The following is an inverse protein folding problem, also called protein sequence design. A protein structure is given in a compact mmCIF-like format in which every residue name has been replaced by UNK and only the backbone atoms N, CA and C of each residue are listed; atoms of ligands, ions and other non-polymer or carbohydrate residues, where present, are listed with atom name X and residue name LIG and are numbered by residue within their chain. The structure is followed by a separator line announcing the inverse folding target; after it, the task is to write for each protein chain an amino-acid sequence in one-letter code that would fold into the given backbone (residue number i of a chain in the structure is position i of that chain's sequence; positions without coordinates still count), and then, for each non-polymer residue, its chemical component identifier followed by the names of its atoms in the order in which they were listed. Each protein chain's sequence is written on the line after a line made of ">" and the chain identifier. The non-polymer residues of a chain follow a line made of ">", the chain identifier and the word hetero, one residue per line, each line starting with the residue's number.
data_IF_821208848917
#
_entry.id   IF_821208848917
#
_cell.length_a   1.000
_cell.length_b   1.000
_cell.length_c   1.000
_cell.angle_alpha   90.00
_cell.angle_beta   90.00
_cell.angle_gamma   90.00
#
_symmetry.space_group_name_H-M   'P 1'
#
loop_
_entity.id
_entity.type
_entity.pdbx_description
1 polymer ?
#
# COMPACT_ATOMS: atom_id res chain seq x y z
N UNK A 1 3.82 -5.34 -27.83
CA UNK A 1 4.08 -4.57 -26.51
C UNK A 1 2.66 -3.79 -26.89
N UNK A 2 2.16 -3.42 -25.17
CA UNK A 2 1.59 -2.06 -25.36
C UNK A 2 1.57 -1.32 -23.98
N UNK A 3 1.79 -0.04 -24.46
CA UNK A 3 1.78 0.75 -23.03
C UNK A 3 3.55 0.36 -22.10
N UNK A 4 4.04 0.00 -23.14
CA UNK A 4 5.29 -0.41 -22.57
C UNK A 4 5.17 -2.02 -21.30
N UNK A 5 3.90 -3.09 -21.99
CA UNK A 5 4.05 -3.77 -21.11
C UNK A 5 3.88 -4.67 -22.60
N UNK A 6 4.33 -6.54 -22.18
CA UNK A 6 4.45 -7.50 -22.68
C UNK A 6 3.32 -8.06 -22.83
N UNK A 7 1.78 -7.83 -23.51
CA UNK A 7 0.73 -8.73 -23.31
C UNK A 7 0.94 -10.38 -23.56
N UNK A 8 1.89 -10.86 -24.29
CA UNK A 8 2.29 -12.63 -24.22
C UNK A 8 2.14 -12.78 -22.84
N UNK A 9 3.54 -12.14 -22.39
CA UNK A 9 3.86 -12.39 -21.15
C UNK A 9 3.17 -12.75 -19.82
N UNK A 10 1.64 -11.66 -20.35
CA UNK A 10 0.71 -11.81 -19.14
C UNK A 10 -0.29 -12.87 -19.53
N UNK A 11 -0.58 -13.45 -20.90
CA UNK A 11 -1.36 -14.38 -21.25
C UNK A 11 -0.68 -15.87 -20.61
N UNK A 12 0.61 -15.68 -21.02
CA UNK A 12 1.71 -16.78 -20.33
C UNK A 12 1.59 -16.89 -18.42
N UNK A 13 1.91 -15.75 -18.28
CA UNK A 13 1.80 -15.60 -16.80
C UNK A 13 0.17 -16.69 -16.30
N UNK A 14 -1.09 -15.74 -16.54
CA UNK A 14 -2.06 -16.56 -16.56
C UNK A 14 -2.54 -18.15 -16.82
N UNK A 15 -1.89 -18.39 -18.12
CA UNK A 15 -1.92 -19.93 -17.84
C UNK A 15 -1.28 -20.53 -16.49
N UNK A 16 0.00 -20.21 -16.45
CA UNK A 16 1.45 -20.59 -15.81
C UNK A 16 0.37 -20.82 -14.41
N UNK A 17 -0.37 -20.10 -13.86
CA UNK A 17 -0.81 -20.19 -12.66
C UNK A 17 -1.88 -20.87 -12.03
N UNK A 18 -2.78 -21.03 -13.57
CA UNK A 18 -3.98 -21.54 -13.85
C UNK A 18 -3.46 -23.46 -13.26
N UNK A 19 -2.03 -23.55 -14.43
CA UNK A 19 -1.77 -24.87 -14.00
C UNK A 19 -1.10 -25.22 -12.91
N UNK A 20 0.04 -23.97 -11.95
CA UNK A 20 0.65 -24.45 -11.05
C UNK A 20 0.34 -23.04 -9.87
N UNK A 21 -0.89 -23.44 -9.35
CA UNK A 21 -1.33 -22.33 -8.40
C UNK A 21 -0.28 -22.22 -7.42
N UNK A 22 0.48 -22.78 -6.95
CA UNK A 22 2.09 -22.17 -5.90
C UNK A 22 2.56 -21.27 -7.18
N UNK A 23 2.75 -21.01 -8.13
CA UNK A 23 3.28 -19.85 -8.89
C UNK A 23 2.94 -18.58 -8.54
N UNK A 24 1.06 -18.48 -8.23
CA UNK A 24 0.75 -17.60 -7.93
C UNK A 24 0.94 -16.71 -6.82
N UNK A 25 1.57 -17.56 -5.51
CA UNK A 25 1.96 -16.63 -4.75
C UNK A 25 3.08 -16.01 -4.63
N UNK A 26 3.01 -14.94 -4.05
CA UNK A 26 4.22 -13.56 -3.67
C UNK A 26 4.01 -13.37 -2.13
N UNK A 27 5.41 -13.73 -1.58
CA UNK A 27 5.82 -13.30 -0.51
C UNK A 27 6.09 -12.39 -0.25
N UNK A 28 6.22 -11.16 0.15
CA UNK A 28 7.06 -9.81 0.20
C UNK A 28 7.66 -9.55 1.23
N UNK A 29 8.76 -8.80 1.58
CA UNK A 29 9.78 -8.93 2.85
C UNK A 29 10.10 -7.60 3.02
N UNK A 30 10.18 -6.68 3.94
CA UNK A 30 10.93 -5.31 4.13
C UNK A 30 12.00 -5.65 5.28
N UNK A 31 12.72 -4.64 5.91
CA UNK A 31 13.08 -4.54 7.17
C UNK A 31 13.76 -3.11 7.41
N UNK A 32 12.95 -2.43 7.78
CA UNK A 32 13.11 -1.34 9.02
C UNK A 32 14.51 -1.35 10.04
N UNK A 33 15.16 -0.13 10.21
CA UNK A 33 16.18 0.40 11.46
C UNK A 33 16.16 1.84 11.22
N UNK A 34 16.22 2.35 12.85
CA UNK A 34 16.71 3.72 12.95
C UNK A 34 17.52 4.15 11.81
N UNK A 35 17.32 5.24 11.59
CA UNK A 35 18.57 6.16 11.08
C UNK A 35 18.50 7.62 11.96
N UNK A 36 19.36 8.46 11.47
CA UNK A 36 19.88 9.44 12.04
C UNK A 36 18.84 10.07 12.15
N UNK A 37 18.33 10.63 10.64
CA UNK A 37 17.24 11.88 10.45
C UNK A 37 15.77 10.89 10.69
N UNK A 38 15.40 9.75 11.00
CA UNK A 38 14.52 9.67 10.30
C UNK A 38 14.26 7.61 10.82
N UNK A 39 14.02 7.59 9.49
CA UNK A 39 13.84 5.68 10.11
C UNK A 39 14.03 5.31 8.09
N UNK A 40 15.10 4.26 8.33
CA UNK A 40 15.76 3.16 6.84
C UNK A 40 14.65 1.81 6.79
N UNK A 41 13.99 2.18 5.34
CA UNK A 41 13.56 0.76 5.20
C UNK A 41 14.43 0.21 3.91
N UNK A 42 14.48 -1.40 4.17
CA UNK A 42 14.86 -1.85 3.12
C UNK A 42 14.02 -2.59 2.22
N UNK A 43 13.64 -3.13 1.16
CA UNK A 43 12.78 -4.12 0.48
C UNK A 43 14.16 -5.27 0.26
N UNK A 44 13.82 -6.46 0.61
CA UNK A 44 14.23 -7.35 0.72
C UNK A 44 13.72 -8.58 -0.31
N UNK A 45 14.45 -9.92 -1.26
CA UNK A 45 14.18 -10.02 -2.09
C UNK A 45 12.82 -11.12 -1.99
N UNK A 46 11.98 -10.35 -2.65
CA UNK A 46 10.89 -11.27 -2.68
C UNK A 46 10.72 -12.65 -3.15
N UNK A 47 9.65 -13.63 -3.21
CA UNK A 47 9.23 -15.03 -3.65
C UNK A 47 8.24 -15.06 -4.64
N UNK A 48 7.99 -15.10 -5.81
CA UNK A 48 7.18 -15.30 -6.84
C UNK A 48 6.91 -16.77 -6.86
N UNK A 49 6.16 -17.48 -6.19
CA UNK A 49 6.06 -18.90 -6.63
C UNK A 49 7.70 -19.81 -6.56
N UNK A 50 8.00 -20.35 -7.41
CA UNK A 50 9.35 -20.81 -7.04
C UNK A 50 10.70 -19.71 -7.36
N UNK A 51 10.24 -18.53 -8.03
CA UNK A 51 11.11 -17.74 -8.38
C UNK A 51 11.68 -17.01 -7.16
N UNK A 52 12.51 -16.54 -7.29
CA UNK A 52 13.33 -15.69 -6.24
C UNK A 52 13.24 -14.22 -7.33
N UNK A 53 12.42 -12.81 -6.87
CA UNK A 53 12.24 -11.69 -7.18
C UNK A 53 13.92 -10.80 -6.71
N UNK A 54 14.55 -10.62 -7.53
CA UNK A 54 15.95 -10.33 -6.96
C UNK A 54 15.06 -8.19 -6.28
N UNK A 55 15.12 -7.94 -5.42
CA UNK A 55 15.21 -6.58 -4.39
C UNK A 55 15.95 -6.35 -4.06
N UNK A 56 16.16 -4.98 -3.95
CA UNK A 56 17.48 -4.66 -3.04
C UNK A 56 16.89 -2.41 -3.16
N UNK A 57 15.42 -2.26 -2.78
CA UNK A 57 15.40 -0.79 -2.83
C UNK A 57 15.74 -0.27 -1.27
N UNK A 58 16.13 0.98 -0.94
CA UNK A 58 15.82 1.53 0.33
C UNK A 58 14.96 2.37 0.20
N UNK A 59 14.05 2.60 1.02
CA UNK A 59 13.24 3.83 1.24
C UNK A 59 13.28 4.76 2.95
N UNK A 60 13.79 5.94 2.68
CA UNK A 60 13.90 6.30 3.81
C UNK A 60 12.52 7.34 4.33
N UNK A 61 12.44 7.01 5.18
CA UNK A 61 11.69 8.03 5.90
C UNK A 61 11.01 9.17 6.89
N UNK A 62 10.78 9.84 7.08
CA UNK A 62 11.14 10.65 8.59
C UNK A 62 10.11 9.81 9.34
N UNK A 63 10.53 10.14 10.98
CA UNK A 63 10.10 9.58 11.54
C UNK A 63 8.50 10.18 11.35
N UNK A 64 6.87 9.54 12.09
CA UNK A 64 5.88 9.76 11.72
C UNK A 64 5.11 11.62 11.65
N UNK A 65 5.70 12.19 11.81
CA UNK A 65 5.91 13.89 12.40
C UNK A 65 5.15 14.30 10.64
N UNK A 66 3.72 15.30 11.23
CA UNK A 66 2.66 15.83 11.03
C UNK A 66 2.95 17.01 10.89
N UNK A 67 3.80 17.53 11.23
CA UNK A 67 3.83 18.62 10.67
C UNK A 67 4.65 19.68 9.39
N UNK A 68 4.17 20.40 8.93
CA UNK A 68 5.28 20.95 8.02
C UNK A 68 6.21 21.97 7.88
N UNK A 69 5.89 22.50 9.08
CA UNK A 69 7.14 23.28 9.55
C UNK A 69 8.12 23.09 10.56
N UNK A 70 8.12 21.15 10.59
CA UNK A 70 8.84 20.65 11.38
C UNK A 70 10.64 20.93 10.55
N UNK A 71 11.29 22.02 11.02
CA UNK A 71 12.85 21.87 10.11
C UNK A 71 13.06 20.60 9.52
N UNK A 72 13.41 21.13 8.48
CA UNK A 72 13.76 19.99 7.55
C UNK A 72 15.55 19.98 8.05
N UNK A 73 15.57 17.99 8.43
CA UNK A 73 17.23 18.17 9.25
C UNK A 73 17.84 18.33 7.95
N UNK A 74 18.46 19.48 8.06
CA UNK A 74 19.64 19.62 7.14
C UNK A 74 20.79 17.87 6.87
N UNK A 75 20.09 17.32 6.33
CA UNK A 75 20.95 15.76 5.80
C UNK A 75 22.47 16.15 5.49
N UNK A 76 23.09 15.67 5.76
CA UNK A 76 24.90 16.25 5.11
C UNK A 76 24.30 15.67 4.09
N UNK A 77 24.47 16.86 3.32
CA UNK A 77 24.57 16.06 1.61
C UNK A 77 23.29 15.42 1.00
N UNK A 78 22.25 15.51 1.81
CA UNK A 78 21.00 15.27 1.06
C UNK A 78 19.92 15.97 1.02
N UNK A 79 19.27 16.63 0.12
CA UNK A 79 19.09 17.64 -0.63
C UNK A 79 17.51 17.13 -0.86
N UNK A 80 17.02 16.42 0.04
CA UNK A 80 14.95 16.16 0.04
C UNK A 80 14.46 15.69 1.30
N UNK A 81 13.70 16.61 1.86
CA UNK A 81 12.73 16.11 2.89
C UNK A 81 12.50 14.81 2.36
N UNK A 82 13.18 13.37 3.54
CA UNK A 82 12.11 12.37 3.65
C UNK A 82 10.60 12.47 3.55
N UNK A 83 9.96 11.79 3.05
CA UNK A 83 8.89 11.17 2.71
C UNK A 83 8.19 10.67 4.10
N UNK A 84 6.89 11.70 4.68
CA UNK A 84 6.76 10.63 5.96
C UNK A 84 5.89 9.22 5.46
N UNK A 85 5.86 8.83 6.67
CA UNK A 85 4.95 7.17 6.56
C UNK A 85 3.74 7.11 5.82
N UNK A 86 3.14 8.37 6.15
CA UNK A 86 1.90 8.40 5.39
C UNK A 86 1.84 8.75 3.68
N UNK A 87 2.39 9.81 3.35
CA UNK A 87 2.78 9.69 2.37
C UNK A 87 3.25 8.57 1.30
N UNK A 88 3.96 8.10 2.08
CA UNK A 88 4.23 6.70 1.18
C UNK A 88 3.26 5.73 1.33
N UNK A 89 2.55 5.47 2.50
CA UNK A 89 1.11 4.78 2.23
C UNK A 89 0.56 4.94 1.14
N UNK A 90 0.59 6.58 1.10
CA UNK A 90 -0.40 6.99 -0.37
C UNK A 90 -0.13 6.83 -1.56
N UNK A 91 1.04 7.02 -1.33
CA UNK A 91 1.99 6.81 -2.92
C UNK A 91 1.71 5.64 -3.03
N UNK A 92 1.48 4.52 -1.83
CA UNK A 92 1.26 3.07 -2.34
C UNK A 92 0.04 2.75 -2.92
N UNK A 93 -0.75 3.44 -2.27
CA UNK A 93 -2.56 3.34 -3.11
C UNK A 93 -2.78 3.89 -4.10
N UNK A 94 -1.70 5.04 -4.14
CA UNK A 94 -2.05 5.91 -5.73
C UNK A 94 -1.60 5.04 -6.64
N UNK A 95 0.15 4.53 -6.64
CA UNK A 95 0.86 3.79 -7.59
C UNK A 95 0.17 2.27 -7.98
N UNK A 96 -0.50 1.19 -6.91
CA UNK A 96 -1.37 0.10 -6.61
C UNK A 96 -2.12 0.59 -8.14
N UNK A 97 -3.16 1.88 -7.87
CA UNK A 97 -4.63 1.75 -8.83
C UNK A 97 -3.92 2.44 -9.80
N UNK A 98 -2.73 3.54 -10.30
CA UNK A 98 -2.23 3.47 -11.39
C UNK A 98 -1.86 2.41 -12.73
N UNK A 99 -1.02 1.82 -11.44
CA UNK A 99 -0.74 0.30 -12.27
C UNK A 99 -1.58 -0.48 -12.76
N UNK A 100 -2.76 -0.65 -12.19
CA UNK A 100 -3.68 -1.78 -12.06
C UNK A 100 -4.83 -0.94 -13.53
N UNK A 101 -4.63 0.28 -13.82
CA UNK A 101 -5.06 1.15 -14.83
C UNK A 101 -4.50 0.74 -15.54
N UNK A 102 -3.30 0.70 -15.94
CA UNK A 102 -2.37 0.51 -17.04
C UNK A 102 -2.68 -0.88 -17.54
N UNK A 103 -2.75 -1.94 -16.20
CA UNK A 103 -2.75 -3.09 -16.46
C UNK A 103 -4.11 -4.01 -17.42
N UNK A 104 -5.51 -2.96 -16.91
CA UNK A 104 -6.41 -3.12 -17.18
C UNK A 104 -6.68 -2.52 -18.69
N UNK A 105 -6.31 -1.48 -19.00
CA UNK A 105 -6.47 -0.67 -20.44
C UNK A 105 -5.49 -1.81 -21.46
N UNK A 106 -4.02 -2.06 -21.12
CA UNK A 106 -3.24 -2.68 -21.87
C UNK A 106 -4.06 -3.98 -22.10
N UNK A 107 -4.72 -4.97 -21.52
CA UNK A 107 -4.99 -6.50 -20.99
C UNK A 107 -6.58 -6.25 -22.22
N UNK A 108 -7.25 -5.14 -22.52
CA UNK A 108 -8.19 -4.42 -23.22
C UNK A 108 -7.84 -4.35 -24.81
N UNK A 109 -6.48 -4.43 -24.77
CA UNK A 109 -6.05 -3.72 -25.87
C UNK A 109 -6.06 -1.83 -26.37
N UNK A 110 -6.03 -1.12 -25.33
CA UNK A 110 -6.28 -0.26 -25.39
C UNK A 110 -5.19 0.93 -25.28
N UNK A 111 -4.29 1.38 -26.21
CA UNK A 111 -3.12 2.47 -26.21
C UNK A 111 -3.80 3.42 -25.39
N UNK A 112 -2.94 3.80 -24.48
CA UNK A 112 -2.64 5.27 -23.71
C UNK A 112 -1.83 5.90 -23.78
N UNK A 113 -1.96 7.38 -23.89
CA UNK A 113 -1.42 8.51 -24.39
C UNK A 113 -0.87 9.41 -23.02
N UNK A 114 -1.79 9.30 -21.83
CA UNK A 114 -1.78 9.97 -20.61
C UNK A 114 -2.50 9.02 -19.70
N UNK A 115 -1.85 9.26 -18.43
CA UNK A 115 -2.70 8.56 -17.04
C UNK A 115 -1.65 9.21 -15.69
N UNK A 116 -2.72 10.02 -15.38
CA UNK A 116 -2.01 10.39 -13.97
C UNK A 116 -3.14 10.35 -13.04
N UNK A 117 -2.76 10.15 -12.00
CA UNK A 117 -3.72 9.71 -10.94
C UNK A 117 -2.94 11.01 -9.30
N UNK A 118 -4.35 11.16 -8.63
CA UNK A 118 -3.90 12.21 -7.63
C UNK A 118 -5.15 11.83 -6.50
N UNK A 119 -3.81 10.84 -5.63
CA UNK A 119 -4.52 10.33 -4.15
C UNK A 119 -4.19 11.13 -3.11
N UNK A 120 -5.34 10.92 -2.60
CA UNK A 120 -5.52 12.26 -0.76
C UNK A 120 -5.65 11.58 0.49
N UNK A 121 -5.79 11.82 1.48
CA UNK A 121 -6.16 11.41 2.60
C UNK A 121 -5.66 12.64 3.91
N UNK A 122 -7.14 12.68 4.78
CA UNK A 122 -6.97 13.33 6.15
C UNK A 122 -6.53 12.54 7.02
N UNK A 123 -5.50 13.23 8.06
CA UNK A 123 -5.25 12.65 9.53
C UNK A 123 -5.79 13.77 10.03
N UNK A 124 -6.44 13.15 10.89
CA UNK A 124 -7.28 13.65 12.53
C UNK A 124 -6.21 13.96 13.66
N UNK A 125 -6.08 15.34 14.05
CA UNK A 125 -5.17 16.03 14.79
C UNK A 125 -5.89 16.10 15.93
N UNK A 126 -5.24 16.24 17.59
CA UNK A 126 -5.13 16.79 18.81
C UNK A 126 -5.13 18.12 18.58
N UNK A 127 -5.08 18.95 19.92
CA UNK A 127 -4.84 19.94 20.69
C UNK A 127 -3.34 20.52 20.21
N UNK A 128 -2.39 19.22 20.22
CA UNK A 128 -1.08 19.17 20.44
C UNK A 128 -0.53 19.47 18.93
N UNK A 129 -1.42 19.33 17.57
CA UNK A 129 -0.98 19.01 16.40
C UNK A 129 -0.32 17.65 15.90
N UNK A 130 -0.58 16.51 16.81
CA UNK A 130 -0.41 14.74 17.05
C UNK A 130 -1.65 14.41 16.48
N UNK A 131 -1.19 12.99 15.74
CA UNK A 131 -2.22 11.92 15.58
C UNK A 131 -2.91 12.04 16.48
N UNK A 132 -4.61 12.46 16.37
CA UNK A 132 -5.51 11.93 17.49
C UNK A 132 -5.47 10.79 17.90
N UNK A 133 -6.05 10.24 19.45
CA UNK A 133 -5.60 8.79 20.05
C UNK A 133 -6.72 8.24 19.26
N UNK A 134 -5.89 6.88 18.24
CA UNK A 134 -6.97 6.20 17.62
C UNK A 134 -7.52 6.60 16.00
N UNK A 135 -6.67 7.58 15.78
CA UNK A 135 -7.09 7.62 14.19
C UNK A 135 -6.38 7.05 13.53
N UNK A 136 -7.13 7.03 12.49
CA UNK A 136 -6.43 6.59 11.36
C UNK A 136 -6.81 7.45 10.15
N UNK A 137 -6.38 7.20 8.73
CA UNK A 137 -6.61 7.67 7.27
C UNK A 137 -7.76 7.82 7.53
N UNK A 138 -8.30 9.18 6.61
CA UNK A 138 -9.92 9.66 6.61
C UNK A 138 -9.47 9.92 5.21
N UNK A 139 -10.95 10.40 5.05
CA UNK A 139 -11.31 10.81 3.53
C UNK A 139 -10.15 10.30 2.63
N UNK A 140 -10.22 9.49 2.10
CA UNK A 140 -9.55 8.34 1.55
C UNK A 140 -9.91 8.25 0.53
N UNK A 141 -9.20 8.96 -0.97
CA UNK A 141 -9.90 9.28 -2.18
C UNK A 141 -8.30 9.29 -3.30
N UNK A 142 -8.83 8.89 -4.42
CA UNK A 142 -7.51 8.98 -5.53
C UNK A 142 -8.95 9.43 -6.82
N UNK A 143 -8.12 10.47 -7.61
CA UNK A 143 -8.80 10.96 -8.79
C UNK A 143 -7.89 10.80 -10.06
N UNK A 144 -8.79 9.76 -11.03
CA UNK A 144 -7.69 9.26 -12.45
C UNK A 144 -8.15 10.17 -13.35
N UNK A 145 -7.03 10.43 -14.22
CA UNK A 145 -7.33 11.27 -15.24
C UNK A 145 -6.93 10.55 -16.71
N UNK A 146 -7.51 10.03 -17.30
CA UNK A 146 -7.06 9.15 -18.64
C UNK A 146 -7.11 9.63 -19.74
N UNK A 147 -6.02 9.71 -21.13
CA UNK A 147 -6.14 10.29 -22.46
C UNK A 147 -5.96 9.11 -22.97
N UNK A 148 -6.95 8.89 -23.79
CA UNK A 148 -6.84 7.50 -24.64
C UNK A 148 -7.78 7.22 -25.74
N UNK A 149 -7.95 7.03 -26.91
CA UNK A 149 -8.98 6.64 -28.16
C UNK A 149 -9.98 5.61 -27.24
N UNK A 150 -10.04 4.91 -26.53
CA UNK A 150 -11.00 4.35 -26.07
C UNK A 150 -12.84 4.80 -25.76
N UNK A 151 -13.92 4.08 -26.06
CA UNK A 151 -15.17 4.56 -25.60
C UNK A 151 -15.17 4.74 -24.15
N UNK A 152 -16.13 5.32 -24.01
CA UNK A 152 -16.58 5.57 -22.18
C UNK A 152 -17.02 4.19 -21.26
N UNK A 153 -17.48 3.86 -21.83
CA UNK A 153 -17.60 2.25 -21.25
C UNK A 153 -16.99 1.12 -21.13
N UNK A 154 -15.55 1.40 -21.73
CA UNK A 154 -14.49 0.80 -21.65
C UNK A 154 -13.69 1.33 -20.39
N UNK A 155 -13.43 2.99 -20.61
CA UNK A 155 -12.56 3.56 -20.07
C UNK A 155 -13.51 3.37 -17.80
N UNK A 156 -14.79 3.75 -18.02
CA UNK A 156 -15.74 3.38 -16.71
C UNK A 156 -15.47 2.24 -16.12
N UNK A 157 -15.76 1.32 -17.26
CA UNK A 157 -15.45 -0.49 -16.78
C UNK A 157 -13.57 -0.51 -16.43
N UNK A 158 -12.98 -0.39 -16.93
CA UNK A 158 -11.54 0.14 -16.33
C UNK A 158 -11.37 0.37 -14.86
N UNK A 159 -11.92 1.57 -14.65
CA UNK A 159 -11.64 2.03 -13.55
C UNK A 159 -12.75 1.48 -12.04
N UNK A 160 -13.62 0.98 -12.55
CA UNK A 160 -14.40 -0.30 -11.73
C UNK A 160 -13.33 -1.41 -11.71
N UNK A 161 -12.48 -1.90 -12.63
CA UNK A 161 -12.36 -3.09 -11.97
C UNK A 161 -10.83 -3.14 -10.87
N UNK A 162 -10.61 -1.65 -11.37
CA UNK A 162 -9.47 -0.76 -10.63
C UNK A 162 -10.09 -1.48 -8.68
N UNK A 163 -10.98 -0.43 -8.92
CA UNK A 163 -11.80 -0.72 -7.12
C UNK A 163 -12.03 -2.22 -7.01
N UNK A 164 -11.79 -3.20 -7.40
CA UNK A 164 -12.14 -4.17 -7.42
C UNK A 164 -10.85 -5.45 -6.86
N UNK A 165 -9.49 -5.09 -8.01
CA UNK A 165 -8.78 -5.97 -8.20
C UNK A 165 -7.50 -5.20 -7.94
N UNK A 166 -7.28 -4.23 -7.32
CA UNK A 166 -6.14 -3.08 -7.07
C UNK A 166 -6.07 -3.87 -5.65
N UNK A 167 -4.66 -4.54 -5.26
CA UNK A 167 -4.25 -4.93 -3.99
C UNK A 167 -4.09 -4.01 -2.97
N UNK A 168 -3.41 -2.60 -3.14
CA UNK A 168 -3.97 -1.86 -2.07
C UNK A 168 -5.07 -1.19 -2.15
N UNK A 169 -5.77 -0.89 -3.31
CA UNK A 169 -6.66 -0.58 -3.06
C UNK A 169 -7.86 -1.13 -1.72
N UNK A 170 -7.95 -2.34 -2.55
CA UNK A 170 -8.36 -3.23 -1.36
C UNK A 170 -7.99 -3.82 -0.15
N UNK A 171 -6.97 -3.65 0.25
CA UNK A 171 -6.34 -3.54 1.38
C UNK A 171 -6.72 -1.90 2.06
N UNK A 172 -7.05 -1.18 2.13
CA UNK A 172 -7.76 0.24 2.88
C UNK A 172 -8.95 0.08 2.82
N UNK A 173 -9.46 -0.85 1.81
CA UNK A 173 -11.26 -0.90 2.11
C UNK A 173 -11.19 -1.91 3.27
N UNK A 174 -10.98 -3.28 2.93
CA UNK A 174 -11.07 -4.52 3.89
C UNK A 174 -9.75 -4.49 5.54
N UNK A 175 -10.83 -5.00 6.42
CA UNK A 175 -10.30 -4.91 7.24
C UNK A 175 -9.37 -6.24 7.15
N UNK A 176 -7.68 -5.65 7.25
CA UNK A 176 -6.70 -6.45 7.88
C UNK A 176 -6.52 -7.47 8.35
N UNK A 177 -6.32 -8.70 8.74
CA UNK A 177 -6.03 -9.55 9.63
C UNK A 177 -4.31 -9.32 9.91
N UNK A 178 -3.96 -8.82 11.06
CA UNK A 178 -2.57 -8.52 11.50
C UNK A 178 -1.83 -9.32 12.33
N UNK A 179 -0.92 -9.44 12.32
CA UNK A 179 0.17 -10.15 12.98
C UNK A 179 1.43 -9.32 13.53
N UNK A 180 0.84 -9.07 15.02
CA UNK A 180 2.33 -8.13 15.60
C UNK A 180 2.93 -9.22 16.73
N UNK A 181 4.62 -9.35 16.92
CA UNK A 181 5.35 -9.90 17.46
C UNK A 181 6.44 -9.09 17.78
N UNK A 182 7.19 -9.50 18.99
CA UNK A 182 8.37 -8.87 19.29
C UNK A 182 9.27 -10.10 19.42
N UNK A 183 10.67 -10.16 19.18
CA UNK A 183 11.18 -11.00 19.79
C UNK A 183 12.88 -10.09 20.63
N UNK A 184 12.37 -10.58 21.59
CA UNK A 184 13.24 -9.34 22.05
C UNK A 184 14.58 -10.40 22.61
N UNK A 185 15.82 -9.92 22.91
CA UNK A 185 17.14 -10.54 22.84
C UNK A 185 17.35 -9.80 24.54
N UNK A 186 17.83 -10.22 25.61
CA UNK A 186 18.50 -10.16 26.69
C UNK A 186 19.77 -9.99 26.22
N UNK A 187 20.74 -9.29 27.24
CA UNK A 187 21.74 -9.12 27.59
C UNK A 187 23.26 -10.17 27.77
N UNK A 188 22.37 -11.45 28.51
CA UNK A 188 22.88 -12.60 27.94
C UNK A 188 22.52 -13.30 27.14
N UNK A 189 22.03 -12.93 25.81
CA UNK A 189 22.14 -13.65 24.61
C UNK A 189 20.71 -14.40 24.78
N UNK A 190 19.85 -14.82 25.74
CA UNK A 190 18.53 -15.15 25.42
C UNK A 190 17.69 -15.02 25.06
N UNK A 191 16.39 -15.22 24.33
CA UNK A 191 15.49 -15.03 23.54
C UNK A 191 14.41 -15.24 23.90
N UNK A 192 12.89 -14.00 24.11
CA UNK A 192 11.45 -14.51 23.95
C UNK A 192 11.00 -14.42 23.23
N UNK A 193 9.47 -14.55 22.85
CA UNK A 193 8.96 -14.19 21.91
C UNK A 193 7.57 -13.35 22.75
N UNK A 194 7.56 -11.96 22.81
CA UNK A 194 6.39 -11.17 23.29
C UNK A 194 5.14 -11.13 22.07
N UNK A 195 3.67 -11.57 22.62
CA UNK A 195 2.40 -11.81 21.34
C UNK A 195 2.01 -10.30 21.68
N UNK A 196 1.90 -9.52 20.65
CA UNK A 196 1.32 -8.10 20.90
C UNK A 196 0.04 -7.88 20.59
N UNK A 197 -0.74 -7.76 21.54
CA UNK A 197 -2.01 -7.73 21.44
C UNK A 197 -2.53 -6.45 20.78
N UNK A 198 -2.70 -5.95 19.52
CA UNK A 198 -3.60 -5.32 18.97
C UNK A 198 -5.31 -5.28 19.22
N UNK A 199 -5.61 -4.52 19.41
CA UNK A 199 -7.03 -4.17 19.03
C UNK A 199 -6.83 -2.41 18.92
N UNK A 200 -7.25 -2.22 17.33
CA UNK A 200 -7.27 -0.44 16.86
C UNK A 200 -7.77 -0.14 18.00
N UNK A 201 -8.00 1.27 18.61
CA UNK A 201 -8.80 1.82 19.74
C UNK A 201 -10.05 2.70 18.86
N UNK A 202 -10.95 2.68 19.53
CA UNK A 202 -12.23 3.08 18.57
C UNK A 202 -11.89 4.64 17.78
N UNK A 203 -12.47 4.80 16.68
CA UNK A 203 -12.41 6.04 16.22
C UNK A 203 -12.36 7.13 17.09
N UNK A 204 -11.64 8.05 16.83
CA UNK A 204 -11.99 9.14 17.72
C UNK A 204 -13.10 10.14 17.22
N UNK A 205 -14.07 10.40 18.57
CA UNK A 205 -15.28 10.71 18.33
C UNK A 205 -15.45 12.35 18.32
N UNK A 206 -16.44 13.17 17.47
CA UNK A 206 -16.18 14.54 17.38
C UNK A 206 -15.73 15.02 16.55
N UNK A 207 -15.19 16.53 16.12
CA UNK A 207 -14.74 17.26 15.09
C UNK A 207 -13.35 16.87 15.62
N UNK A 208 -12.48 16.59 14.91
CA UNK A 208 -10.90 16.88 15.44
C UNK A 208 -10.35 18.16 15.80
N UNK A 209 -9.22 18.50 16.18
CA UNK A 209 -8.94 19.96 16.71
C UNK A 209 -8.11 20.71 15.54
N UNK A 210 -7.18 19.63 14.49
CA UNK A 210 -6.99 20.04 13.52
C UNK A 210 -6.74 18.90 12.84
N UNK A 211 -6.59 19.21 11.08
CA UNK A 211 -6.21 18.26 10.10
C UNK A 211 -5.42 18.37 9.53
N UNK A 212 -4.46 17.03 9.01
CA UNK A 212 -3.27 17.05 8.16
C UNK A 212 -3.56 16.54 7.05
N UNK A 213 -3.82 17.35 5.49
CA UNK A 213 -3.71 16.42 3.99
C UNK A 213 -2.56 16.06 3.80
N UNK A 214 -2.80 15.08 3.15
CA UNK A 214 -2.06 14.36 2.45
C UNK A 214 -2.04 14.52 1.30
N UNK A 215 -1.51 14.57 0.25
CA UNK A 215 -1.77 14.30 -1.28
C UNK A 215 -0.29 14.05 -2.45
N UNK A 216 -0.81 12.98 -2.95
CA UNK A 216 0.22 12.62 -3.64
C UNK A 216 -0.20 12.59 -5.34
N UNK A 217 0.60 13.36 -5.94
CA UNK A 217 0.39 13.66 -7.55
C UNK A 217 1.25 12.31 -8.13
N UNK A 218 0.39 11.70 -9.41
CA UNK A 218 1.04 10.40 -9.48
C UNK A 218 1.29 10.64 -11.04
N UNK A 219 2.36 10.16 -11.98
CA UNK A 219 2.54 10.32 -13.68
C UNK A 219 2.81 8.80 -13.41
N UNK A 220 2.02 8.21 -14.57
CA UNK A 220 2.92 7.16 -15.59
C UNK A 220 3.70 7.45 -16.75
N UNK A 221 4.51 6.99 -16.64
CA UNK A 221 6.17 7.34 -17.73
C UNK A 221 5.86 5.94 -18.46
N UNK A 222 6.28 4.56 -18.16
CA UNK A 222 6.10 3.66 -19.01
C UNK A 222 6.12 2.15 -18.50
N UNK A 223 5.45 1.16 -18.97
CA UNK A 223 4.86 0.04 -18.29
C UNK A 223 4.41 0.65 -16.91
N UNK A 224 5.04 -0.65 -16.17
CA UNK A 224 4.49 -0.10 -14.39
C UNK A 224 5.34 1.32 -13.60
N UNK A 225 5.94 1.99 -14.77
CA UNK A 225 7.06 2.70 -13.38
C UNK A 225 5.46 3.64 -13.72
N UNK A 226 5.61 4.35 -12.32
CA UNK A 226 5.20 5.88 -11.87
C UNK A 226 6.05 6.82 -10.80
N UNK A 227 5.82 7.99 -11.13
CA UNK A 227 6.57 8.92 -10.49
C UNK A 227 5.68 9.54 -9.52
N UNK A 228 5.95 10.01 -8.55
CA UNK A 228 5.27 10.75 -7.63
C UNK A 228 5.82 11.50 -6.97
N UNK A 229 5.06 12.65 -6.89
CA UNK A 229 5.06 13.67 -5.74
C UNK A 229 4.44 13.39 -4.63
N UNK A 230 5.10 14.36 -3.45
CA UNK A 230 4.11 14.06 -2.44
C UNK A 230 3.86 15.85 -1.71
N UNK A 231 3.02 15.89 -1.06
CA UNK A 231 3.01 17.13 -0.34
C UNK A 231 1.49 16.88 0.77
N UNK A 232 2.13 17.36 1.75
CA UNK A 232 1.83 17.56 3.28
C UNK A 232 1.34 19.23 3.42
N UNK A 233 -0.52 19.15 3.66
CA UNK A 233 -0.41 20.41 4.64
C UNK A 233 -1.23 20.38 5.62
N UNK A 234 -0.58 21.39 6.82
CA UNK A 234 -1.11 21.38 7.99
C UNK A 234 -0.80 22.99 8.31
N UNK A 235 -1.98 23.30 8.95
CA UNK A 235 -2.15 24.84 9.50
C UNK A 235 -1.73 26.19 8.72
N UNK A 236 -2.60 25.41 7.95
CA UNK A 236 -2.06 26.56 6.30
C UNK A 236 -0.69 26.45 5.83
N UNK A 237 0.19 25.97 6.07
CA UNK A 237 1.55 25.58 5.59
C UNK A 237 1.40 23.93 4.66
N UNK A 238 1.78 24.50 3.65
CA UNK A 238 2.10 22.98 2.65
C UNK A 238 3.40 23.05 2.21
N UNK A 239 3.69 21.62 2.22
CA UNK A 239 4.95 21.41 2.33
C UNK A 239 4.78 20.34 0.78
N UNK A 240 5.50 20.58 0.00
CA UNK A 240 5.89 19.67 -1.50
C UNK A 240 7.37 18.81 -0.92
N UNK A 241 7.23 17.93 -1.74
CA UNK A 241 8.52 16.67 -1.40
C UNK A 241 8.86 17.35 -3.04
N UNK A 242 10.47 17.98 -3.05
CA UNK A 242 11.63 18.50 -3.88
C UNK A 242 11.83 16.92 -5.13
N UNK A 243 11.78 15.93 -4.41
CA UNK A 243 11.77 14.94 -5.20
C UNK A 243 10.97 13.99 -5.63
N UNK A 244 11.06 12.71 -6.76
CA UNK A 244 10.14 11.68 -7.38
C UNK A 244 10.78 10.69 -6.54
N UNK A 245 9.41 10.34 -6.22
CA UNK A 245 9.30 8.78 -5.44
C UNK A 245 8.98 7.97 -6.77
N UNK A 246 10.01 7.07 -7.52
CA UNK A 246 9.85 6.24 -8.42
C UNK A 246 9.23 4.94 -7.88
N UNK A 247 8.10 4.56 -8.03
CA UNK A 247 7.21 3.18 -7.88
C UNK A 247 7.40 2.51 -9.35
N UNK A 248 7.55 1.34 -9.06
CA UNK A 248 7.01 0.18 -10.28
C UNK A 248 7.41 -1.35 -10.25
N UNK A 249 7.40 -2.48 -10.79
CA UNK A 249 7.23 -3.56 -10.62
C UNK A 249 8.37 -4.36 -10.72
N UNK A 250 8.56 -5.30 -10.38
CA UNK A 250 9.55 -6.82 -10.61
C UNK A 250 9.62 -6.86 -11.78
N UNK A 251 10.47 -7.33 -12.66
CA UNK A 251 10.62 -7.69 -14.01
C UNK A 251 9.32 -9.50 -14.04
N UNK A 252 9.46 -10.03 -12.96
CA UNK A 252 8.28 -11.35 -12.99
C UNK A 252 6.76 -10.84 -12.63
N UNK A 253 6.79 -9.50 -12.57
CA UNK A 253 5.42 -8.37 -12.62
C UNK A 253 5.14 -7.77 -13.75
N UNK A 254 5.80 -7.62 -14.61
CA UNK A 254 5.87 -6.96 -15.92
C UNK A 254 6.59 -5.71 -15.91
N UNK A 255 7.26 -5.12 -14.99
CA UNK A 255 8.12 -3.74 -14.73
C UNK A 255 9.13 -4.33 -15.12
N UNK A 256 10.61 -3.28 -14.97
CA UNK A 256 11.21 -2.65 -14.95
C UNK A 256 12.51 -2.95 -13.63
N UNK A 257 12.01 -3.00 -13.10
CA UNK A 257 12.78 -2.92 -11.67
C UNK A 257 13.37 -1.84 -11.15
N UNK A 258 12.78 -0.59 -11.55
CA UNK A 258 13.25 1.03 -11.26
C UNK A 258 13.06 1.38 -9.42
N UNK A 259 11.83 0.96 -8.84
CA UNK A 259 11.39 1.27 -7.78
C UNK A 259 11.30 0.00 -7.01
N UNK A 260 10.72 0.19 -5.29
CA UNK A 260 9.95 -0.50 -5.16
C UNK A 260 8.44 -0.60 -5.37
N UNK A 261 7.71 -2.32 -5.81
CA UNK A 261 6.48 -1.85 -5.66
C UNK A 261 5.66 -1.31 -5.26
N UNK A 262 4.48 -1.04 -5.25
CA UNK A 262 2.97 -0.44 -4.18
C UNK A 262 3.04 -1.33 -3.03
N UNK A 263 3.37 -2.54 -3.18
CA UNK A 263 2.94 -3.66 -1.75
C UNK A 263 4.05 -3.40 -1.38
N UNK A 264 5.59 -3.71 -1.25
CA UNK A 264 6.67 -3.02 -0.89
C UNK A 264 6.80 -1.78 0.26
N UNK A 265 5.88 -0.57 -0.76
CA UNK A 265 5.88 0.66 -0.11
C UNK A 265 5.07 0.97 1.25
N UNK A 266 3.84 0.05 0.73
CA UNK A 266 3.09 0.13 1.41
C UNK A 266 3.56 -0.27 3.04
N UNK A 267 4.36 -1.81 3.17
CA UNK A 267 4.95 -2.20 4.07
C UNK A 267 6.03 -1.62 4.71
N UNK A 268 6.70 -0.61 3.81
CA UNK A 268 7.87 -0.11 3.96
C UNK A 268 7.12 1.35 5.33
N UNK A 269 6.11 1.90 4.76
CA UNK A 269 5.40 2.24 5.26
C UNK A 269 4.84 2.03 6.84
N UNK A 270 4.54 1.33 6.81
CA UNK A 270 4.13 0.49 8.05
C UNK A 270 5.01 0.03 9.10
N UNK A 271 6.52 -0.20 8.80
CA UNK A 271 7.43 -0.67 9.44
C UNK A 271 8.32 1.14 9.63
N UNK A 272 7.67 1.70 8.61
CA UNK A 272 8.77 3.49 9.57
C UNK A 272 8.03 3.80 10.36
N UNK A 273 6.51 3.89 10.28
CA UNK A 273 6.23 4.27 11.31
C UNK A 273 6.21 3.58 12.82
N UNK A 274 6.02 2.25 12.66
CA UNK A 274 6.29 1.62 13.87
C UNK A 274 7.83 1.65 14.81
N UNK A 275 8.16 1.90 13.65
CA UNK A 275 10.03 2.02 14.29
C UNK A 275 9.98 3.57 15.06
N UNK A 276 9.23 5.04 14.53
CA UNK A 276 9.28 5.87 15.14
C UNK A 276 8.66 6.10 16.13
N UNK A 277 7.28 5.47 16.24
CA UNK A 277 6.83 4.90 17.24
C UNK A 277 6.84 4.20 18.88
N UNK A 278 7.56 3.31 18.67
CA UNK A 278 8.68 2.29 19.48
C UNK A 278 9.76 3.33 20.06
N UNK A 279 10.65 4.06 19.04
CA UNK A 279 11.40 5.50 19.69
C UNK A 279 10.67 6.42 20.61
N UNK A 280 9.80 6.68 20.20
CA UNK A 280 9.49 8.03 20.82
C UNK A 280 8.92 7.62 21.93
N UNK A 281 8.00 6.17 22.48
CA UNK A 281 7.86 5.70 23.30
C UNK A 281 8.65 5.57 24.40
N UNK A 282 9.64 4.24 23.81
CA UNK A 282 10.67 4.41 24.74
C UNK A 282 11.59 5.62 24.96
N UNK A 283 12.08 7.16 24.35
CA UNK A 283 12.46 7.58 25.11
C UNK A 283 11.33 8.54 26.06
N UNK A 284 9.89 8.99 25.78
CA UNK A 284 9.05 9.20 26.47
C UNK A 284 8.96 8.46 27.89
N UNK A 285 9.40 6.74 28.02
CA UNK A 285 9.25 6.15 29.36
C UNK A 285 10.64 6.07 29.90
N UNK A 286 11.89 6.39 29.44
CA UNK A 286 13.07 6.20 29.62
C UNK A 286 13.44 4.00 29.41
N UNK A 287 12.26 3.43 28.84
CA UNK A 287 12.88 2.22 29.08
C UNK A 287 14.05 1.89 28.02
N UNK A 288 14.78 1.00 28.58
CA UNK A 288 16.31 0.47 27.86
C UNK A 288 15.77 0.11 26.75
N UNK A 289 15.99 0.31 25.22
CA UNK A 289 15.97 -0.32 23.97
C UNK A 289 17.48 -0.27 23.49
N UNK A 290 18.35 -1.39 23.19
CA UNK A 290 19.84 -0.97 22.93
C UNK A 290 19.85 -1.02 21.32
N UNK A 291 18.61 -1.72 20.74
CA UNK A 291 18.47 -2.19 19.29
C UNK A 291 16.99 -2.30 19.26
N UNK A 292 16.94 -2.04 17.72
CA UNK A 292 15.45 -1.40 16.91
C UNK A 292 15.72 -2.22 15.70
N UNK A 293 15.09 -3.12 15.23
CA UNK A 293 14.40 -3.52 13.70
C UNK A 293 13.01 -3.86 14.04
N UNK A 294 12.53 -3.38 12.62
CA UNK A 294 11.39 -3.99 12.38
C UNK A 294 11.12 -4.51 11.14
N UNK A 295 10.87 -6.37 10.32
CA UNK A 295 10.43 -6.91 9.73
C UNK A 295 8.97 -6.68 9.18
N UNK A 296 8.35 -6.32 8.23
CA UNK A 296 7.25 -6.94 7.71
C UNK A 296 7.08 -7.84 6.68
N UNK A 297 6.01 -8.57 6.48
CA UNK A 297 5.73 -9.09 5.85
C UNK A 297 4.25 -9.33 5.52
N UNK A 298 3.95 -9.95 3.92
CA UNK A 298 2.87 -10.21 3.59
C UNK A 298 2.83 -10.64 2.19
N UNK A 299 1.85 -12.01 2.04
CA UNK A 299 1.46 -12.84 0.71
C UNK A 299 0.13 -12.28 -0.21
N UNK A 300 0.69 -11.81 -1.59
CA UNK A 300 -0.26 -11.99 -2.61
C UNK A 300 -0.80 -12.96 -3.04
N UNK A 301 -1.67 -13.14 -3.09
CA UNK A 301 -2.51 -14.55 -4.35
C UNK A 301 -2.32 -14.18 -5.55
N UNK A 302 -1.49 -13.42 -6.87
CA UNK A 302 -2.17 -12.62 -7.68
C UNK A 302 -3.23 -13.58 -8.97
N UNK A 303 -3.53 -14.71 -8.36
CA UNK A 303 -4.92 -15.36 -9.29
C UNK A 303 -6.07 -14.13 -8.78
N UNK A 304 -6.49 -13.79 -7.24
CA UNK A 304 -7.44 -13.14 -7.31
C UNK A 304 -7.02 -11.70 -7.97
N UNK A 305 -5.97 -10.62 -8.19
CA UNK A 305 -5.47 -9.86 -8.52
C UNK A 305 -6.09 -10.00 -10.37
N UNK A 306 -5.66 -11.16 -11.08
CA UNK A 306 -5.69 -11.40 -12.27
C UNK A 306 -7.47 -12.02 -12.49
N UNK A 307 -8.34 -11.56 -11.44
CA UNK A 307 -9.46 -12.21 -12.23
C UNK A 307 -9.33 -13.75 -12.57
N UNK A 308 -8.40 -15.08 -12.23
CA UNK A 308 -8.31 -15.90 -12.28
C UNK A 308 -9.16 -16.72 -11.38
N UNK A 309 -9.47 -16.86 -9.90
CA UNK A 309 -9.90 -17.36 -9.37
C UNK A 309 -10.85 -16.75 -7.88
N UNK A 310 -11.86 -16.36 -8.01
CA UNK A 310 -13.17 -15.74 -7.48
C UNK A 310 -12.91 -15.69 -5.72
N UNK A 311 -13.01 -17.02 -5.33
CA UNK A 311 -12.39 -17.01 -3.86
C UNK A 311 -11.08 -16.84 -3.47
N UNK A 312 -10.39 -16.45 -4.26
CA UNK A 312 -8.83 -15.79 -3.70
C UNK A 312 -9.10 -14.53 -3.72
N UNK A 313 -9.06 -13.89 -2.98
CA UNK A 313 -9.04 -12.13 -2.72
C UNK A 313 -8.17 -11.89 -2.97
N UNK A 314 -8.49 -10.56 -3.69
CA UNK A 314 -7.47 -9.50 -4.59
C UNK A 314 -6.83 -8.35 -3.45
N UNK A 315 -6.47 -9.00 -2.44
CA UNK A 315 -5.80 -7.78 -1.24
C UNK A 315 -4.76 -8.92 -1.02
N UNK A 316 -3.68 -8.62 0.09
CA UNK A 316 -2.27 -8.95 1.18
C UNK A 316 -3.34 -9.89 1.50
N UNK A 317 -2.89 -10.90 2.50
CA UNK A 317 -3.23 -12.08 3.31
C UNK A 317 -1.94 -12.09 4.03
N UNK A 318 -1.94 -12.52 5.48
CA UNK A 318 -0.69 -12.75 5.95
C UNK A 318 0.46 -11.34 6.77
N UNK A 319 -0.40 -10.38 6.83
CA UNK A 319 0.07 -9.26 7.02
C UNK A 319 0.86 -9.20 8.60
N UNK A 320 2.21 -9.41 7.96
CA UNK A 320 2.83 -10.07 9.66
C UNK A 320 3.91 -7.90 9.80
N UNK A 321 4.02 -7.74 11.02
CA UNK A 321 5.08 -6.95 11.96
C UNK A 321 6.02 -7.94 12.68
N UNK A 322 7.16 -8.19 13.12
CA UNK A 322 8.12 -8.71 13.57
C UNK A 322 9.10 -7.75 13.85
N UNK A 323 9.16 -7.33 15.19
CA UNK A 323 9.55 -6.19 16.00
C UNK A 323 10.83 -7.04 16.89
N UNK A 324 12.04 -6.69 16.16
CA UNK A 324 13.16 -7.65 17.02
C UNK A 324 14.18 -6.21 17.56
N UNK A 325 14.35 -6.52 18.95
CA UNK A 325 14.52 -5.88 20.36
C UNK A 325 16.01 -6.25 21.37
N UNK A 326 16.95 -5.17 21.11
CA UNK A 326 17.55 -6.13 22.58
C UNK A 326 17.71 -5.25 23.31
N UNK A 327 17.22 -5.75 24.68
CA UNK A 327 16.71 -5.04 25.85
C UNK A 327 16.81 -5.80 27.31
N UNK A 328 17.51 -5.06 28.51
CA UNK A 328 17.36 -6.10 29.56
C UNK A 328 16.28 -5.05 30.72
N UNK A 329 15.69 -4.65 29.70
CA UNK A 329 13.96 -4.09 30.32
C UNK A 329 13.13 -5.58 30.63
N UNK A 330 12.04 -4.60 32.15
CA UNK A 330 11.21 -6.10 31.95
C UNK A 330 10.42 -6.20 31.38
N UNK A 331 9.67 -7.44 31.45
CA UNK A 331 8.99 -7.92 29.66
C UNK A 331 7.61 -7.07 29.97
N UNK A 332 6.84 -6.66 31.04
CA UNK A 332 5.65 -6.04 31.58
C UNK A 332 5.93 -4.56 30.71
N UNK A 333 7.16 -3.74 31.50
CA UNK A 333 7.49 -2.51 30.86
C UNK A 333 7.72 -2.31 29.26
N UNK A 334 8.32 -3.82 28.70
CA UNK A 334 8.71 -3.72 27.26
C UNK A 334 7.50 -3.50 26.63
N UNK A 335 6.58 -4.63 26.90
CA UNK A 335 4.76 -5.19 26.56
C UNK A 335 3.80 -3.88 26.70
N UNK A 336 4.46 -2.78 27.56
CA UNK A 336 3.90 -1.56 27.76
C UNK A 336 4.22 -0.57 26.47
N UNK A 337 5.11 0.18 26.47
CA UNK A 337 6.25 0.61 25.12
C UNK A 337 5.86 -0.16 23.88
N UNK A 338 5.64 -1.20 23.56
CA UNK A 338 4.94 -1.73 22.40
C UNK A 338 3.60 -1.35 22.21
N UNK A 339 3.09 -1.76 23.06
CA UNK A 339 1.49 -1.57 23.09
C UNK A 339 1.17 -0.07 23.07
N UNK A 340 1.97 0.71 23.66
CA UNK A 340 1.81 1.42 23.66
C UNK A 340 1.79 2.42 22.33
N UNK A 341 2.92 2.17 21.74
CA UNK A 341 3.50 2.46 20.10
C UNK A 341 2.37 1.86 18.72
N UNK A 342 1.95 0.71 19.24
CA UNK A 342 0.69 0.04 18.19
C UNK A 342 -0.46 0.88 18.54
N UNK A 343 -0.51 1.20 19.93
CA UNK A 343 -1.89 1.77 19.51
C UNK A 343 -2.08 3.16 18.90
N UNK A 344 -1.05 4.03 19.02
CA UNK A 344 -0.46 5.29 18.21
C UNK A 344 -0.35 5.30 16.77
N UNK A 345 -0.14 3.95 16.50
CA UNK A 345 -0.31 4.08 14.56
C UNK A 345 -1.44 3.90 13.95
N UNK A 346 -0.83 5.51 13.52
CA UNK A 346 -2.24 5.95 12.40
C UNK A 346 -2.14 4.91 11.18
N UNK A 347 -1.08 3.97 10.29
CA UNK A 347 -1.40 3.09 9.65
C UNK A 347 -1.95 1.91 10.05
N UNK A 348 -1.98 0.77 11.23
CA UNK A 348 -2.27 -0.05 11.86
C UNK A 348 -4.33 0.34 12.22
N UNK A 349 -4.27 1.18 12.55
CA UNK A 349 -5.37 2.17 12.87
C UNK A 349 -6.18 2.27 11.45
N UNK A 350 -5.81 2.34 10.78
CA UNK A 350 -6.30 2.24 9.07
C UNK A 350 -6.57 0.94 8.42
N UNK A 351 -5.98 0.59 8.48
CA UNK A 351 -5.67 -1.08 7.90
C UNK A 351 -6.57 -2.12 8.82
N UNK A 352 -6.84 -2.16 10.14
CA UNK A 352 -7.50 -2.51 11.01
C UNK A 352 -8.72 -2.13 11.13
N UNK A 353 -9.57 -1.62 10.13
CA UNK A 353 -10.58 -0.79 10.55
C UNK A 353 -10.92 -1.18 8.72
N UNK A 354 -12.46 -0.97 8.50
CA UNK A 354 -12.97 -1.32 7.01
C UNK A 354 -13.31 0.41 6.94
N UNK A 355 -12.74 1.07 5.71
CA UNK A 355 -12.65 2.10 4.92
C UNK A 355 -13.53 2.07 3.77
N UNK A 356 -13.98 3.60 3.43
CA UNK A 356 -14.33 3.85 1.92
C UNK A 356 -13.18 4.55 1.12
N UNK A 357 -13.35 4.45 0.04
CA UNK A 357 -12.28 5.42 -0.81
C UNK A 357 -13.16 5.90 -1.82
N UNK A 358 -12.99 7.33 -1.56
CA UNK A 358 -13.39 8.09 -2.95
C UNK A 358 -13.05 7.93 -4.37
N UNK A 359 -13.73 7.58 -5.44
CA UNK A 359 -13.09 7.24 -6.41
C UNK A 359 -13.48 8.22 -7.74
N UNK A 360 -12.72 9.16 -8.21
CA UNK A 360 -13.04 10.04 -9.66
C UNK A 360 -12.45 9.46 -10.47
N UNK A 361 -13.09 9.56 -11.79
CA UNK A 361 -12.48 9.32 -13.33
C UNK A 361 -13.05 10.08 -13.96
N UNK A 362 -11.64 11.49 -14.55
CA UNK A 362 -11.59 12.75 -15.34
C UNK A 362 -11.03 12.23 -16.47
N UNK A 363 -11.64 12.73 -18.14
CA UNK A 363 -11.36 12.63 -19.37
C UNK A 363 -11.29 13.70 -20.37
N UNK A 364 -10.76 14.05 -21.15
CA UNK A 364 -10.86 15.21 -21.75
C UNK A 364 -11.88 15.57 -22.29
N UNK A 365 -12.67 16.30 -22.31
CA UNK A 365 -14.06 16.54 -23.19
C UNK A 365 -15.37 15.80 -22.17
N UNK A 366 -14.99 14.49 -21.92
CA UNK A 366 -16.45 14.18 -20.84
C UNK A 366 -16.31 14.46 -19.45
N UNK A 367 -17.71 14.46 -19.43
CA UNK A 367 -17.84 14.67 -17.30
C UNK A 367 -17.43 13.89 -16.49
N UNK A 368 -16.56 14.41 -15.44
CA UNK A 368 -15.91 13.51 -14.53
C UNK A 368 -16.91 12.21 -14.30
N UNK A 369 -16.51 11.28 -13.53
CA UNK A 369 -17.63 10.40 -12.91
C UNK A 369 -16.81 10.11 -11.44
N UNK A 370 -18.32 10.12 -10.25
CA UNK A 370 -17.56 9.94 -8.78
C UNK A 370 -18.13 9.09 -8.26
N UNK A 371 -17.84 8.01 -7.45
CA UNK A 371 -18.41 7.08 -6.96
C UNK A 371 -17.59 6.81 -5.75
N UNK A 372 -18.06 6.24 -3.85
CA UNK A 372 -17.79 6.15 -3.01
C UNK A 372 -17.42 4.46 -2.90
N UNK A 373 -16.15 3.74 -3.49
CA UNK A 373 -15.76 2.45 -2.95
C UNK A 373 -15.97 1.94 -1.55
N UNK A 374 -16.27 0.71 -1.57
CA UNK A 374 -16.48 -0.26 -0.29
C UNK A 374 -16.44 -1.65 -0.48
N UNK A 375 -15.70 -2.22 0.48
CA UNK A 375 -15.75 -3.56 0.32
C UNK A 375 -16.93 -4.24 -0.36
N UNK A 376 -18.28 -3.91 0.49
CA UNK A 376 -19.18 -4.64 -0.37
C UNK A 376 -19.64 -4.35 -1.80
N UNK A 377 -19.64 -2.72 -2.25
CA UNK A 377 -19.71 -2.53 -3.71
C UNK A 377 -18.76 -3.28 -4.52
N UNK A 378 -17.42 -3.40 -3.91
CA UNK A 378 -15.99 -4.37 -4.87
C UNK A 378 -16.41 -6.04 -4.87
N UNK A 379 -16.96 -6.16 -3.91
CA UNK A 379 -17.62 -7.82 -3.86
C UNK A 379 -18.68 -8.37 -4.58
N UNK A 380 -19.70 -6.87 -4.52
CA UNK A 380 -20.33 -7.41 -5.61
C UNK A 380 -19.93 -7.03 -7.02
N UNK A 381 -19.57 -6.27 -7.28
CA UNK A 381 -18.55 -6.09 -8.99
C UNK A 381 -17.72 -7.38 -9.25
N UNK A 382 -16.80 -7.87 -8.22
CA UNK A 382 -16.40 -9.14 -8.47
C UNK A 382 -17.27 -10.13 -8.39
N UNK A 383 -18.59 -10.61 -7.93
CA UNK A 383 -19.67 -11.42 -8.03
C UNK A 383 -20.01 -11.30 -9.09
N UNK A 384 -20.36 -10.01 -9.78
CA UNK A 384 -21.21 -10.09 -11.43
C UNK A 384 -20.11 -10.13 -12.25
N UNK A 385 -18.77 -10.27 -12.26
CA UNK A 385 -18.18 -10.65 -13.75
C UNK A 385 -17.91 -11.89 -13.44
N UNK A 386 -18.09 -12.61 -12.35
CA UNK A 386 -17.62 -13.66 -12.42
C UNK A 386 -19.12 -14.91 -12.70
N UNK A 387 -20.12 -14.31 -12.66
CA UNK A 387 -21.42 -14.42 -13.23
C UNK A 387 -20.99 -14.30 -14.63
N UNK A 388 -20.82 -13.70 -15.24
CA UNK A 388 -20.66 -12.90 -16.43
C UNK A 388 -19.86 -14.22 -17.79
N UNK A 389 -18.28 -14.42 -16.75
CA UNK A 389 -17.80 -14.75 -17.55
C UNK A 389 -18.45 -16.69 -17.48
N UNK A 390 -18.99 -17.18 -16.36
CA UNK A 390 -19.75 -18.41 -16.01
C UNK A 390 -20.82 -18.60 -17.38
N UNK A 391 -21.68 -17.63 -17.83
CA UNK A 391 -22.35 -17.43 -18.85
C UNK A 391 -21.55 -17.69 -19.87
N UNK A 392 -20.66 -16.56 -20.11
CA UNK A 392 -20.18 -16.82 -21.44
C UNK A 392 -19.08 -18.06 -22.02
N UNK A 393 -18.68 -18.53 -20.72
CA UNK A 393 -18.25 -20.01 -20.61
C UNK A 393 -19.37 -20.84 -21.25
N UNK A 394 -20.12 -20.96 -20.45
CA UNK A 394 -21.54 -21.56 -21.07
C UNK A 394 -21.74 -21.95 -21.93
N UNK A 395 -22.15 -20.67 -22.91
CA UNK A 395 -22.19 -20.06 -24.27
C UNK A 395 -21.29 -20.76 -25.34
N UNK A 396 -20.21 -20.56 -25.17
CA UNK A 396 -19.13 -20.66 -25.92
C UNK A 396 -19.07 -22.72 -26.01
N UNK A 397 -19.00 -23.09 -24.82
CA UNK A 397 -19.71 -25.17 -24.80
C UNK A 397 -21.03 -25.34 -25.16
N UNK A 398 -21.89 -24.69 -25.70
CA UNK A 398 -22.98 -24.59 -26.30
C UNK A 398 -22.80 -24.54 -27.71
N UNK A 399 -22.01 -23.31 -28.25
CA UNK A 399 -21.42 -23.55 -29.83
C UNK A 399 -20.83 -24.78 -30.14
N UNK A 400 -19.99 -24.53 -29.52
CA UNK A 400 -19.05 -25.97 -29.72
C UNK A 400 -19.72 -27.29 -30.03
N UNK A 401 -20.67 -27.87 -28.96
CA UNK A 401 -21.55 -29.06 -28.94
C UNK A 401 -22.48 -28.96 -30.07
N UNK A 402 -22.83 -27.78 -30.26
CA UNK A 402 -24.10 -27.71 -31.49
C UNK A 402 -23.14 -27.83 -33.44
N UNK A 403 -22.15 -27.37 -33.26
CA UNK A 403 -21.83 -27.48 -34.30
C UNK A 403 -20.93 -29.30 -34.37
N UNK A 404 -21.00 -30.17 -33.86
CA UNK A 404 -20.90 -31.40 -34.01
C UNK A 404 -22.28 -32.18 -34.49
#
# INVERSE_FOLDING_TARGET
>A
MRNGLNISGVSELIHEIREKPAEALIDFRVTGHPARDGVATHVRTARHGSVRMARGFRVDQLSHRTRADDPAVPAAGRLDPLTSPYESALAALGACALITHINGFTGRGVALDEVELTARAELPLDASGQPAAGAGLTGLAWRCTVTCGAADDVVQGVNRLVTAFSPNHRVFLDEADLTLRALVTRGDGSQEILTLPHTPAPAPEGAPAGRALFEVHLRWEYGTEVHARTSLEHDGTRREATSVLVVDQSKQMLGIGKGPNPQELLLSAVCGELLGLVREETGATGTPIDELHVSSGGRLDIRGMQNVLREVPSRFHDLGFDLALTSDADAAELTAVLTAALNRSVLLATLARPNSVAVELGRPGAPDTSYLSSSEAAEAFRDELSRQQQEAARAAEAAASGSA
#
